data_IF_075581023745
#
_entry.id   IF_075581023745
#
_cell.length_a   1.000
_cell.length_b   1.000
_cell.length_c   1.000
_cell.angle_alpha   90.00
_cell.angle_beta   90.00
_cell.angle_gamma   90.00
#
_symmetry.space_group_name_H-M   'P 1'
#
loop_
_entity.id
_entity.type
_entity.pdbx_description
1 polymer ?
#
# COMPACT_ATOMS: atom_id res chain seq x y z
N UNK A 1 4.54 18.33 7.42
CA UNK A 1 3.48 17.02 8.38
C UNK A 1 2.32 16.75 6.71
N UNK A 2 1.60 18.04 6.80
CA UNK A 2 0.32 17.92 5.60
C UNK A 2 0.51 16.91 4.17
N UNK A 3 1.98 17.66 3.67
CA UNK A 3 2.27 16.96 2.30
C UNK A 3 2.44 15.60 2.28
N UNK A 4 3.37 14.95 3.63
CA UNK A 4 3.55 13.62 3.64
C UNK A 4 2.29 13.05 4.37
N UNK A 5 1.16 13.27 4.77
CA UNK A 5 0.29 12.18 4.95
C UNK A 5 -0.70 12.76 3.61
N UNK A 6 -0.57 13.55 3.31
CA UNK A 6 -1.18 13.67 1.63
C UNK A 6 -0.51 12.46 0.92
N UNK A 7 0.42 12.59 0.51
CA UNK A 7 1.38 11.54 0.18
C UNK A 7 0.97 9.85 0.52
N UNK A 8 0.74 9.46 1.50
CA UNK A 8 0.98 8.14 2.35
C UNK A 8 -0.69 8.00 1.80
N UNK A 9 -1.74 8.88 2.06
CA UNK A 9 -2.90 8.88 1.22
C UNK A 9 -3.32 8.46 0.35
N UNK A 10 -2.54 9.03 -0.80
CA UNK A 10 -2.61 8.57 -2.41
C UNK A 10 -1.87 7.30 -2.55
N UNK A 11 -0.95 6.75 -1.75
CA UNK A 11 -0.55 5.05 -1.97
C UNK A 11 -1.09 4.49 -1.29
N UNK A 12 -2.29 4.71 -0.21
CA UNK A 12 -2.65 3.88 0.76
C UNK A 12 -3.39 2.89 -0.14
N UNK A 13 -4.10 3.01 -1.31
CA UNK A 13 -5.05 1.77 -1.92
C UNK A 13 -3.92 0.64 -2.14
N UNK A 14 -2.57 0.92 -2.51
CA UNK A 14 -1.89 0.14 -3.21
C UNK A 14 -1.24 -0.95 -1.85
N UNK A 15 -1.02 -0.34 -0.79
CA UNK A 15 -0.39 -0.54 0.50
C UNK A 15 -1.49 -1.69 1.64
N UNK A 16 -2.55 -1.67 1.05
CA UNK A 16 -3.04 -2.66 2.08
C UNK A 16 -3.71 -2.37 3.46
N UNK A 17 -3.41 -0.84 3.62
CA UNK A 17 -3.38 -0.10 4.93
C UNK A 17 -4.74 0.26 5.51
N UNK A 18 -5.24 0.03 6.51
CA UNK A 18 -6.59 0.37 7.36
C UNK A 18 -6.49 1.61 7.83
N UNK A 19 -7.44 2.35 7.86
CA UNK A 19 -8.13 3.71 8.44
C UNK A 19 -7.44 3.79 9.94
N UNK A 20 -7.79 2.90 10.41
CA UNK A 20 -7.13 2.48 12.04
C UNK A 20 -5.82 2.86 12.50
N UNK A 21 -5.21 1.56 11.53
CA UNK A 21 -3.72 2.06 11.59
C UNK A 21 -2.91 3.24 11.43
N UNK A 22 -3.40 4.10 10.61
CA UNK A 22 -3.04 5.59 10.04
C UNK A 22 -3.29 6.42 11.07
N UNK A 23 -4.86 6.08 11.62
CA UNK A 23 -5.04 7.19 12.64
C UNK A 23 -3.99 8.11 13.20
N UNK A 24 -3.66 7.43 13.85
CA UNK A 24 -2.01 8.14 14.96
C UNK A 24 -1.56 9.41 13.91
N UNK A 25 -1.28 8.90 12.98
CA UNK A 25 -0.86 9.96 11.77
C UNK A 25 -1.61 11.25 11.56
N UNK A 26 -2.53 11.21 11.40
CA UNK A 26 -3.94 12.29 11.06
C UNK A 26 -4.34 12.74 12.23
N UNK A 27 -3.63 12.48 13.49
CA UNK A 27 -4.20 13.05 14.63
C UNK A 27 -2.88 13.94 14.93
N UNK A 28 -1.72 14.26 14.75
CA UNK A 28 -0.87 14.67 14.33
C UNK A 28 -1.20 16.06 13.37
N UNK A 29 -1.98 15.90 12.74
CA UNK A 29 -2.99 17.20 12.23
C UNK A 29 -3.79 18.06 13.07
N UNK A 30 -4.41 17.50 13.98
CA UNK A 30 -5.38 18.38 14.85
C UNK A 30 -4.49 19.49 16.06
N UNK A 31 -5.22 20.06 16.01
CA UNK A 31 -4.47 21.44 17.13
C UNK A 31 -4.64 22.99 16.33
N UNK A 32 -3.28 23.75 16.14
CA UNK A 32 -3.40 24.84 15.32
C UNK A 32 -3.31 25.25 13.79
N UNK A 33 -4.01 25.78 13.46
CA UNK A 33 -4.26 25.99 11.86
C UNK A 33 -3.17 26.18 11.53
N UNK A 34 -1.88 26.94 11.97
CA UNK A 34 -0.93 26.92 11.57
C UNK A 34 -0.01 26.28 10.79
N UNK A 35 0.28 26.44 9.63
CA UNK A 35 1.15 25.35 9.30
C UNK A 35 3.15 25.70 9.72
N UNK A 36 3.29 26.41 10.33
CA UNK A 36 4.29 26.52 11.24
C UNK A 36 4.79 25.86 12.53
N UNK A 37 3.45 25.60 12.90
CA UNK A 37 3.11 25.31 14.37
C UNK A 37 4.38 23.66 14.26
N UNK A 38 4.85 23.35 15.59
CA UNK A 38 5.53 22.91 15.63
C UNK A 38 4.62 21.52 15.95
N UNK A 39 5.13 20.04 15.58
CA UNK A 39 4.66 18.72 15.79
C UNK A 39 5.17 18.01 15.85
N UNK A 40 4.87 17.52 17.32
CA UNK A 40 6.14 16.39 17.59
C UNK A 40 5.28 14.88 17.23
N UNK A 41 6.08 13.88 16.77
CA UNK A 41 5.68 12.52 16.54
C UNK A 41 5.99 11.81 17.67
N UNK A 42 4.19 11.45 18.31
CA UNK A 42 3.89 10.20 19.62
C UNK A 42 4.83 9.30 19.14
N UNK A 43 4.54 8.78 20.15
CA UNK A 43 5.34 7.03 19.82
C UNK A 43 4.02 5.87 19.11
N UNK A 44 3.20 6.67 19.12
CA UNK A 44 1.98 5.85 18.22
C UNK A 44 1.95 5.88 16.79
N UNK A 45 2.62 7.51 16.55
CA UNK A 45 2.43 8.15 15.02
C UNK A 45 4.06 7.01 14.41
N UNK A 46 4.96 7.13 15.38
CA UNK A 46 6.32 6.28 14.92
C UNK A 46 5.91 5.04 14.50
N UNK A 47 5.04 4.14 15.56
CA UNK A 47 4.79 3.33 14.82
C UNK A 47 3.98 3.16 13.43
N UNK A 48 2.86 3.76 13.63
CA UNK A 48 2.09 4.15 12.18
C UNK A 48 2.74 4.17 11.25
N UNK A 49 3.87 5.14 11.45
CA UNK A 49 5.04 5.81 9.99
C UNK A 49 5.60 4.51 9.97
N UNK A 50 6.39 3.73 10.95
CA UNK A 50 6.96 2.31 10.21
C UNK A 50 5.93 1.11 9.92
N UNK A 51 5.12 0.75 10.09
CA UNK A 51 4.15 0.33 9.19
C UNK A 51 3.99 0.55 7.91
N UNK A 52 3.90 2.27 7.41
CA UNK A 52 3.87 2.59 6.20
C UNK A 52 5.21 2.21 5.70
N UNK A 53 6.29 2.44 6.11
CA UNK A 53 7.73 2.15 5.21
C UNK A 53 7.52 0.69 5.34
N UNK A 54 7.56 -0.48 6.00
CA UNK A 54 7.33 -2.03 5.94
C UNK A 54 6.33 -2.26 4.94
N UNK A 55 5.00 -1.58 4.56
CA UNK A 55 4.18 -1.96 3.79
C UNK A 55 4.24 -1.76 2.23
N UNK A 56 5.42 -0.46 2.15
CA UNK A 56 5.64 0.17 1.08
C UNK A 56 6.46 -0.59 0.68
N UNK A 57 7.87 -1.23 1.24
CA UNK A 57 8.67 -2.21 0.97
C UNK A 57 8.26 -3.59 0.47
N UNK A 58 7.30 -4.27 1.29
CA UNK A 58 6.54 -5.27 0.99
C UNK A 58 5.37 -5.35 -0.17
N UNK A 59 4.94 -3.95 -0.23
CA UNK A 59 4.17 -4.12 -1.42
C UNK A 59 4.13 -4.27 -3.08
N UNK A 60 3.89 -4.85 -3.72
CA UNK A 60 3.71 -4.74 -5.02
C UNK A 60 2.85 -4.55 -5.87
N UNK A 61 3.24 -3.83 -6.75
CA UNK A 61 2.43 -3.25 -7.53
C UNK A 61 2.36 -3.23 -9.24
N UNK A 62 1.17 -3.82 -10.11
CA UNK A 62 1.85 -3.92 -11.27
C UNK A 62 0.78 -2.94 -12.27
N UNK A 63 1.06 -3.20 -13.08
CA UNK A 63 0.85 -2.28 -14.66
C UNK A 63 0.10 -3.38 -15.31
N UNK A 64 -1.40 -3.83 -15.72
CA UNK A 64 -2.11 -4.22 -16.60
C UNK A 64 -1.56 -3.40 -17.91
N UNK A 65 -0.98 -4.54 -19.04
CA UNK A 65 -0.51 -4.42 -20.22
C UNK A 65 -1.31 -4.48 -21.18
N UNK A 66 -1.63 -3.51 -22.39
CA UNK A 66 -3.08 -3.60 -23.08
C UNK A 66 -2.82 -5.21 -24.21
N UNK A 67 -1.63 -5.50 -24.53
CA UNK A 67 -1.19 -6.37 -25.24
C UNK A 67 -1.04 -7.81 -25.36
N UNK A 68 -1.54 -7.59 -23.58
CA UNK A 68 -0.91 -9.28 -23.22
C UNK A 68 -2.12 -9.87 -22.49
N UNK A 69 -2.78 -11.17 -22.64
CA UNK A 69 -3.88 -11.52 -22.21
C UNK A 69 -4.06 -11.60 -20.94
N UNK A 70 -5.31 -11.24 -20.37
CA UNK A 70 -4.97 -11.96 -18.61
C UNK A 70 -6.01 -12.95 -18.87
N UNK A 71 -5.26 -13.69 -17.61
CA UNK A 71 -5.72 -15.30 -16.96
C UNK A 71 -5.63 -15.34 -16.32
N UNK A 72 -6.54 -16.33 -15.60
CA UNK A 72 -6.88 -16.72 -14.08
C UNK A 72 -5.98 -18.06 -13.70
N UNK A 73 -4.84 -17.95 -13.06
CA UNK A 73 -4.10 -18.88 -12.19
C UNK A 73 -4.87 -19.73 -11.25
N UNK A 74 -4.84 -21.07 -11.76
CA UNK A 74 -5.82 -21.72 -10.57
C UNK A 74 -4.66 -22.52 -9.46
N UNK A 75 -4.28 -22.50 -8.23
CA UNK A 75 -3.18 -22.92 -7.69
C UNK A 75 -3.68 -24.26 -6.59
N UNK A 76 -3.75 -24.99 -7.01
CA UNK A 76 -4.22 -26.25 -5.94
C UNK A 76 -3.23 -26.55 -5.01
N UNK A 77 -4.06 -26.36 -3.73
CA UNK A 77 -3.79 -26.81 -2.22
C UNK A 77 -4.25 -28.09 -1.62
N UNK A 78 -3.54 -28.29 -0.48
CA UNK A 78 -4.20 -29.77 -0.11
C UNK A 78 -5.71 -29.27 0.77
N UNK A 79 -5.90 -28.08 0.94
CA UNK A 79 -6.99 -27.91 1.08
C UNK A 79 -7.92 -27.11 0.68
N UNK A 80 -7.83 -26.16 -0.46
CA UNK A 80 -8.60 -25.75 -1.13
C UNK A 80 -7.91 -24.92 -2.30
N UNK A 81 -7.96 -24.75 -3.51
CA UNK A 81 -7.76 -23.97 -4.46
C UNK A 81 -7.62 -22.58 -4.36
N UNK A 82 -6.72 -22.05 -4.39
CA UNK A 82 -6.69 -20.45 -4.96
C UNK A 82 -6.31 -20.62 -6.20
N UNK A 83 -7.11 -18.93 -6.45
CA UNK A 83 -6.86 -17.73 -7.69
C UNK A 83 -5.98 -17.03 -7.80
N UNK A 84 -5.15 -16.60 -8.77
CA UNK A 84 -4.68 -14.92 -9.11
C UNK A 84 -5.44 -14.95 -10.42
N UNK A 85 -6.23 -13.20 -10.54
CA UNK A 85 -6.02 -13.20 -11.82
C UNK A 85 -4.59 -11.96 -11.76
N UNK A 86 -3.91 -12.40 -13.17
CA UNK A 86 -2.64 -12.16 -13.64
C UNK A 86 -2.72 -11.89 -15.00
N UNK A 87 -1.43 -11.19 -15.41
CA UNK A 87 -0.57 -11.15 -17.08
C UNK A 87 0.37 -12.27 -17.00
N UNK A 88 0.75 -12.99 -17.73
CA UNK A 88 1.91 -13.37 -17.82
C UNK A 88 2.59 -12.85 -19.01
N UNK A 89 4.05 -12.39 -18.44
CA UNK A 89 4.73 -11.70 -18.86
C UNK A 89 6.09 -12.59 -19.25
N UNK A 90 5.98 -13.03 -21.07
CA UNK A 90 7.09 -13.79 -21.65
C UNK A 90 8.46 -13.04 -21.71
N UNK A 91 9.03 -12.26 -21.58
CA UNK A 91 9.81 -11.39 -22.26
C UNK A 91 10.66 -11.63 -20.47
N UNK A 92 10.19 -11.30 -19.66
CA UNK A 92 10.82 -11.52 -19.23
C UNK A 92 10.27 -12.34 -17.72
N UNK A 93 9.81 -13.57 -18.17
CA UNK A 93 9.32 -14.57 -17.15
C UNK A 93 8.83 -14.00 -16.08
N UNK A 94 7.91 -13.17 -15.79
CA UNK A 94 7.32 -12.26 -14.31
C UNK A 94 5.94 -12.80 -14.63
N UNK A 95 4.72 -12.91 -13.54
CA UNK A 95 3.85 -12.42 -13.34
C UNK A 95 3.23 -11.43 -12.86
N UNK A 96 2.39 -10.41 -14.06
CA UNK A 96 1.94 -8.84 -13.02
C UNK A 96 0.56 -9.85 -12.78
N UNK A 97 0.38 -9.66 -10.96
CA UNK A 97 -0.49 -9.90 -10.25
C UNK A 97 -1.27 -8.62 -10.43
N UNK A 98 -3.16 -8.70 -11.05
CA UNK A 98 -3.47 -7.49 -10.90
C UNK A 98 -4.62 -7.56 -9.90
#
# INVERSE_FOLDING_TARGET
LQKLLGTINWIRPMLGITTEELSPLFDLLNGHPDLSSSRQLTETSQQAMQLVIRKIHTAFTGRCRLNVPIALFVIYSSFLPYALIGQWITENQQIIIL
#
